data_IF_353376958415
#
_entry.id   IF_353376958415
#
_cell.length_a   1.000
_cell.length_b   1.000
_cell.length_c   1.000
_cell.angle_alpha   90.00
_cell.angle_beta   90.00
_cell.angle_gamma   90.00
#
_symmetry.space_group_name_H-M   'P 1'
#
loop_
_entity.id
_entity.type
_entity.pdbx_description
1 polymer ?
#
# COMPACT_ATOMS: atom_id res chain seq x y z
N UNK A 1 10.12 16.22 11.44
CA UNK A 1 9.18 15.85 11.73
C UNK A 1 8.83 14.71 10.35
N UNK A 2 8.22 13.57 10.61
CA UNK A 2 7.42 12.54 9.37
C UNK A 2 6.41 13.27 8.40
N UNK A 3 6.39 13.53 7.36
CA UNK A 3 5.79 14.18 6.38
C UNK A 3 4.57 13.46 5.67
N UNK A 4 3.14 14.18 5.36
CA UNK A 4 2.47 12.87 5.19
C UNK A 4 2.79 12.29 3.52
N UNK A 5 4.00 13.08 2.77
CA UNK A 5 4.70 12.54 1.56
C UNK A 5 5.62 11.41 1.97
N UNK A 6 6.16 11.50 2.69
CA UNK A 6 7.05 10.27 3.42
C UNK A 6 5.96 9.03 3.66
N UNK A 7 4.90 9.31 4.98
CA UNK A 7 3.85 7.86 4.74
C UNK A 7 3.62 7.27 3.21
N UNK A 8 3.11 8.36 2.21
CA UNK A 8 2.88 8.28 0.81
C UNK A 8 3.73 6.99 -0.22
N UNK A 9 5.08 7.60 0.24
CA UNK A 9 5.77 6.94 -0.20
C UNK A 9 6.15 5.56 -0.20
N UNK A 10 6.06 5.35 1.48
CA UNK A 10 5.85 4.23 2.48
C UNK A 10 5.22 3.28 1.78
N UNK A 11 3.70 3.81 1.52
CA UNK A 11 2.61 2.87 1.29
C UNK A 11 2.84 2.28 -0.19
N UNK A 12 3.53 3.25 -1.40
CA UNK A 12 3.75 2.52 -2.70
C UNK A 12 4.76 1.63 -2.19
N UNK A 13 5.63 1.94 -1.48
CA UNK A 13 7.01 0.42 -1.52
C UNK A 13 6.38 -0.27 -1.07
N UNK A 14 5.25 -0.53 -0.15
CA UNK A 14 4.77 -1.47 0.15
C UNK A 14 3.57 -2.02 -0.67
N UNK A 15 2.76 -1.65 -0.96
CA UNK A 15 1.82 -2.01 -2.20
C UNK A 15 3.08 -3.08 -3.01
N UNK A 16 4.20 -2.11 -3.64
CA UNK A 16 4.80 -2.60 -5.03
C UNK A 16 5.37 -4.13 -4.32
N UNK A 17 6.03 -4.28 -3.19
CA UNK A 17 6.44 -4.99 -2.48
C UNK A 17 5.73 -6.29 -2.62
N UNK A 18 4.68 -6.02 -1.58
CA UNK A 18 3.09 -7.02 -1.94
C UNK A 18 2.95 -8.16 -3.07
N UNK A 19 2.94 -6.65 -4.21
CA UNK A 19 2.65 -7.29 -5.92
C UNK A 19 3.26 -8.26 -6.52
N UNK A 20 4.69 -8.21 -5.64
CA UNK A 20 6.14 -8.54 -5.91
C UNK A 20 5.98 -10.08 -5.26
N UNK A 21 5.84 -10.21 -4.08
CA UNK A 21 6.07 -11.37 -2.74
C UNK A 21 4.74 -12.17 -3.26
N UNK A 22 3.79 -11.58 -2.88
CA UNK A 22 2.37 -12.53 -2.47
C UNK A 22 2.15 -13.29 -4.17
N UNK A 23 2.03 -13.47 -4.98
CA UNK A 23 1.94 -14.32 -5.99
C UNK A 23 2.85 -15.60 -5.34
N UNK A 24 4.49 -15.69 -5.08
CA UNK A 24 5.03 -16.52 -4.60
C UNK A 24 4.59 -17.08 -3.68
N UNK A 25 3.90 -16.39 -2.65
CA UNK A 25 3.16 -17.27 -1.14
C UNK A 25 1.81 -17.99 -1.66
N UNK A 26 1.44 -17.38 -2.61
CA UNK A 26 -0.03 -17.74 -2.62
C UNK A 26 0.20 -19.22 -3.88
N UNK A 27 1.24 -19.11 -4.47
CA UNK A 27 2.16 -20.23 -5.59
C UNK A 27 2.34 -21.30 -4.34
N UNK A 28 3.39 -21.31 -2.93
CA UNK A 28 4.09 -22.12 -2.15
C UNK A 28 2.81 -22.39 -1.26
N UNK A 29 1.48 -22.12 -1.36
CA UNK A 29 0.31 -22.53 -0.52
C UNK A 29 0.35 -22.30 1.11
N UNK A 30 1.11 -20.91 1.48
CA UNK A 30 1.10 -20.06 2.14
C UNK A 30 0.26 -18.77 2.33
N UNK A 31 -0.42 -18.67 1.64
CA UNK A 31 -1.46 -17.35 1.46
C UNK A 31 -2.46 -17.87 0.44
N UNK A 32 -3.98 -17.48 0.48
CA UNK A 32 -4.52 -17.62 -0.81
C UNK A 32 -4.53 -16.22 -1.16
N UNK A 33 -5.44 -16.61 -2.84
CA UNK A 33 -5.23 -15.35 -3.56
C UNK A 33 -6.12 -14.21 -3.00
N UNK A 34 -7.72 -14.80 -2.55
CA UNK A 34 -8.49 -13.42 -1.83
C UNK A 34 -7.73 -12.67 -0.75
N UNK A 35 -6.89 -13.48 0.15
CA UNK A 35 -6.35 -13.07 1.01
C UNK A 35 -5.25 -11.94 0.60
N UNK A 36 -4.34 -11.96 -0.29
CA UNK A 36 -3.26 -11.45 -1.31
C UNK A 36 -4.08 -10.06 -1.80
N UNK A 37 -5.72 -10.04 -2.67
CA UNK A 37 -6.24 -9.37 -3.18
C UNK A 37 -6.78 -8.47 -1.95
N UNK A 38 -7.47 -8.97 -1.06
CA UNK A 38 -7.68 -7.81 0.05
C UNK A 38 -6.95 -7.16 0.71
N UNK A 39 -5.92 -7.86 0.48
CA UNK A 39 -4.68 -6.98 1.52
C UNK A 39 -3.92 -5.85 0.74
N UNK A 40 -4.03 -6.01 -0.25
CA UNK A 40 -3.49 -5.11 -1.34
C UNK A 40 -4.85 -3.71 -2.00
N UNK A 41 -5.78 -4.35 -1.95
CA UNK A 41 -7.16 -3.28 -1.86
C UNK A 41 -7.05 -2.50 -0.51
N UNK A 42 -6.92 -2.82 0.70
CA UNK A 42 -6.99 -1.83 2.00
C UNK A 42 -5.50 -0.78 1.77
N UNK A 43 -4.55 -1.53 1.49
CA UNK A 43 -3.46 -0.55 1.32
C UNK A 43 -3.55 0.40 0.18
N UNK A 44 -4.21 -0.08 -1.24
CA UNK A 44 -4.42 0.86 -1.97
C UNK A 44 -5.50 2.09 -1.90
N UNK A 45 -6.61 1.70 -0.59
CA UNK A 45 -7.23 2.42 -0.15
C UNK A 45 -6.41 3.17 1.09
N UNK A 46 -5.64 2.87 1.81
CA UNK A 46 -4.94 3.44 2.48
C UNK A 46 -4.31 4.62 1.80
N UNK A 47 -3.18 5.00 0.61
CA UNK A 47 -2.45 5.15 -0.57
C UNK A 47 -3.07 6.08 -0.78
N UNK A 48 -4.71 6.11 -1.33
CA UNK A 48 -6.06 7.17 -1.79
C UNK A 48 -6.24 7.96 -0.71
N UNK A 49 -6.37 7.82 0.32
CA UNK A 49 -6.34 8.58 1.16
C UNK A 49 -4.89 9.61 1.76
N UNK A 50 -3.73 8.83 1.42
CA UNK A 50 -2.84 9.79 1.78
C UNK A 50 -2.49 10.77 1.13
N UNK A 51 -2.98 10.49 -0.62
CA UNK A 51 -2.87 11.58 -1.80
C UNK A 51 -3.53 13.01 -1.04
N UNK A 52 -5.30 12.54 -0.50
CA UNK A 52 -6.12 13.66 0.09
C UNK A 52 -4.73 14.53 0.56
N UNK A 53 -4.69 13.91 1.96
CA UNK A 53 -3.19 14.12 3.34
C UNK A 53 -2.34 15.01 2.60
N UNK A 54 -1.60 14.60 1.85
CA UNK A 54 -0.12 15.17 0.86
C UNK A 54 -0.86 16.81 0.35
N UNK A 55 -2.16 16.67 -0.46
CA UNK A 55 -2.74 17.73 -0.95
C UNK A 55 -3.54 18.62 0.14
N UNK A 56 -3.62 18.63 0.89
CA UNK A 56 -3.61 19.04 2.34
C UNK A 56 -2.61 19.58 2.81
N UNK A 57 -1.50 19.07 3.05
CA UNK A 57 -0.47 19.42 3.50
C UNK A 57 0.56 20.95 2.52
N UNK A 58 0.24 20.73 1.73
CA UNK A 58 0.93 21.27 0.52
C UNK A 58 0.16 22.76 0.44
N UNK A 59 -1.10 22.81 1.35
CA UNK A 59 -1.96 23.83 1.18
C UNK A 59 -1.69 24.77 2.64
N UNK A 60 -0.72 24.52 3.30
CA UNK A 60 -0.71 24.90 4.64
C UNK A 60 0.92 25.38 4.30
#
# INVERSE_FOLDING_TARGET
MITAEDKLEAIRREIAFRKRVYPRRVADGKMTQQLADRQIAIFEAIKDDMLVAVAAERLL
#
